data_IF_474789126357
#
_entry.id   IF_474789126357
#
_cell.length_a   1.000
_cell.length_b   1.000
_cell.length_c   1.000
_cell.angle_alpha   90.00
_cell.angle_beta   90.00
_cell.angle_gamma   90.00
#
_symmetry.space_group_name_H-M   'P 1'
#
loop_
_entity.id
_entity.type
_entity.pdbx_description
1 polymer ?
#
# COMPACT_ATOMS: atom_id res chain seq x y z
N UNK A 1 53.08 -5.02 31.16
CA UNK A 1 51.97 -4.39 31.23
C UNK A 1 51.20 -3.86 30.52
N UNK A 2 50.60 -4.00 29.77
CA UNK A 2 49.10 -3.63 28.76
C UNK A 2 47.86 -3.11 29.03
N UNK A 3 47.64 -1.49 28.64
CA UNK A 3 46.85 -0.95 29.49
C UNK A 3 45.48 -1.57 28.39
N UNK A 4 44.40 -1.68 29.24
CA UNK A 4 42.74 -2.72 28.41
C UNK A 4 42.89 -0.74 28.15
N UNK A 5 42.44 -0.65 26.60
CA UNK A 5 41.47 0.36 25.91
C UNK A 5 40.06 0.34 26.47
N UNK A 6 40.03 1.74 27.50
CA UNK A 6 38.60 2.28 27.63
C UNK A 6 37.97 2.37 26.27
N UNK A 7 37.93 1.97 25.33
CA UNK A 7 37.49 2.48 24.35
C UNK A 7 35.34 3.14 24.76
N UNK A 8 35.06 4.00 24.65
CA UNK A 8 34.29 4.24 25.40
C UNK A 8 33.12 3.81 24.41
N UNK A 9 32.03 3.80 25.13
CA UNK A 9 30.48 3.31 24.35
C UNK A 9 30.17 4.22 23.28
N UNK A 10 30.75 4.45 21.98
CA UNK A 10 30.27 4.93 20.78
C UNK A 10 28.46 4.36 21.02
N UNK A 11 27.68 5.58 20.85
CA UNK A 11 26.15 4.75 20.45
C UNK A 11 26.59 4.86 19.48
N UNK A 12 26.37 3.99 18.67
CA UNK A 12 26.04 2.99 17.21
C UNK A 12 24.71 3.73 16.73
N UNK A 13 25.24 4.73 15.92
CA UNK A 13 23.82 5.48 15.53
C UNK A 13 24.06 4.22 14.21
N UNK A 14 22.43 3.67 14.88
CA UNK A 14 22.18 2.28 13.86
C UNK A 14 21.18 2.88 12.58
N UNK A 15 22.00 3.50 11.99
CA UNK A 15 22.27 3.97 10.29
C UNK A 15 21.20 2.66 9.48
N UNK A 16 20.20 3.19 9.49
CA UNK A 16 19.66 2.12 8.58
C UNK A 16 20.17 2.53 6.94
N UNK A 17 20.63 1.48 6.33
CA UNK A 17 20.45 1.38 4.74
C UNK A 17 19.70 1.62 4.15
N UNK A 18 19.84 2.53 3.23
CA UNK A 18 19.18 3.12 2.15
C UNK A 18 18.17 1.69 1.68
N UNK A 19 16.92 1.26 1.26
CA UNK A 19 16.96 0.22 1.34
C UNK A 19 15.03 0.61 0.10
N UNK A 20 14.81 0.05 -0.72
CA UNK A 20 13.79 0.62 -1.64
C UNK A 20 12.49 -0.58 -1.43
N UNK A 21 12.83 -1.46 -0.71
CA UNK A 21 11.61 -1.95 -0.33
C UNK A 21 11.57 -2.85 0.84
N UNK A 22 10.77 -2.89 2.08
CA UNK A 22 11.16 -3.27 3.22
C UNK A 22 10.37 -4.49 3.66
N UNK A 23 10.89 -5.31 4.51
CA UNK A 23 10.45 -6.88 4.60
C UNK A 23 9.25 -7.01 4.99
N UNK A 24 8.50 -5.81 5.40
CA UNK A 24 7.01 -5.99 5.86
C UNK A 24 6.26 -5.87 5.46
N UNK A 25 6.31 -6.65 3.99
CA UNK A 25 4.99 -6.31 3.02
C UNK A 25 4.59 -5.59 2.20
N UNK A 26 3.63 -6.06 1.02
CA UNK A 26 2.80 -4.78 0.71
C UNK A 26 1.36 -5.44 0.30
N UNK A 27 -0.16 -5.08 0.24
CA UNK A 27 -0.24 -5.13 -0.46
C UNK A 27 -1.25 -3.96 -1.76
N UNK A 28 -1.50 -4.74 -2.88
CA UNK A 28 -1.95 -4.13 -3.45
C UNK A 28 -4.06 -3.88 -3.11
N UNK A 29 -4.00 -2.49 -3.61
CA UNK A 29 -5.43 -2.02 -3.20
C UNK A 29 -6.18 -1.24 -4.59
N UNK A 30 -7.59 -1.89 -4.15
CA UNK A 30 -8.16 -0.58 -5.79
C UNK A 30 -9.59 0.11 -5.18
N UNK A 31 -9.86 0.72 -5.13
CA UNK A 31 -10.79 1.74 -5.31
C UNK A 31 -10.69 2.73 -6.30
N UNK A 32 -12.45 2.83 -6.41
CA UNK A 32 -12.86 3.98 -7.45
C UNK A 32 -13.17 5.43 -6.25
N UNK A 33 -13.37 6.67 -6.96
CA UNK A 33 -13.67 8.02 -6.40
C UNK A 33 -13.60 9.23 -7.19
N UNK A 34 -15.22 9.55 -6.89
CA UNK A 34 -15.63 10.77 -7.66
C UNK A 34 -15.34 11.72 -6.41
N UNK A 35 -16.38 12.56 -6.78
CA UNK A 35 -16.28 14.16 -6.08
C UNK A 35 -17.16 13.69 -4.77
N UNK A 36 -18.28 12.84 -5.10
CA UNK A 36 -19.36 12.81 -4.52
C UNK A 36 -19.83 11.49 -3.51
N UNK A 37 -18.25 10.33 -3.68
CA UNK A 37 -18.63 9.02 -3.74
C UNK A 37 -17.63 8.44 -3.63
N UNK A 38 -16.97 7.44 -3.04
CA UNK A 38 -15.81 6.71 -2.87
C UNK A 38 -16.66 4.95 -2.82
N UNK A 39 -16.33 4.52 -3.79
CA UNK A 39 -16.18 2.63 -3.77
C UNK A 39 -15.23 2.20 -2.86
N UNK A 40 -15.92 1.10 -2.33
CA UNK A 40 -15.19 -0.24 -1.10
C UNK A 40 -14.20 -0.15 -1.81
N UNK A 41 -13.13 -0.30 -0.64
CA UNK A 41 -11.62 -0.70 -0.72
C UNK A 41 -11.93 -1.86 -0.83
N UNK A 42 -10.96 -2.93 -2.30
CA UNK A 42 -11.00 -3.97 -2.16
C UNK A 42 -9.42 -3.92 -2.21
N UNK A 43 -9.14 -5.08 -1.37
CA UNK A 43 -7.70 -5.95 -1.31
C UNK A 43 -7.26 -6.93 -2.61
N UNK A 44 -6.30 -6.64 -3.09
CA UNK A 44 -6.22 -7.56 -4.44
C UNK A 44 -5.16 -8.71 -4.30
N UNK A 45 -5.38 -9.80 -4.50
CA UNK A 45 -4.42 -10.27 -5.01
C UNK A 45 -2.89 -10.28 -5.95
N UNK A 46 -1.93 -9.85 -5.49
CA UNK A 46 -0.33 -9.54 -6.22
C UNK A 46 -0.83 -8.82 -7.77
N UNK A 47 -1.35 -10.24 -8.33
CA UNK A 47 -1.45 -9.67 -10.20
C UNK A 47 -3.11 -10.26 -9.91
N UNK A 48 -3.61 -8.95 -10.83
CA UNK A 48 -5.11 -8.32 -11.19
C UNK A 48 -5.70 -8.97 -13.27
N UNK A 49 -5.88 -10.04 -13.64
CA UNK A 49 -6.44 -9.84 -15.17
C UNK A 49 -7.20 -9.47 -15.42
N UNK A 50 -7.52 -8.75 -16.61
CA UNK A 50 -8.67 -8.19 -17.03
C UNK A 50 -9.69 -8.19 -17.03
N UNK A 51 -9.97 -9.78 -16.94
CA UNK A 51 -11.52 -10.28 -16.77
C UNK A 51 -11.67 -9.79 -15.25
N UNK A 52 -11.10 -10.16 -14.06
CA UNK A 52 -11.17 -9.52 -12.78
C UNK A 52 -11.25 -8.18 -12.62
N UNK A 53 -10.30 -7.23 -13.59
CA UNK A 53 -10.60 -5.36 -13.35
C UNK A 53 -12.30 -5.52 -13.77
N UNK A 54 -12.34 -5.97 -15.32
CA UNK A 54 -13.74 -5.74 -15.94
C UNK A 54 -14.86 -6.54 -15.15
N UNK A 55 -15.21 -7.51 -13.97
CA UNK A 55 -15.52 -7.67 -13.02
C UNK A 55 -16.05 -6.93 -12.02
N UNK A 56 -14.59 -6.60 -11.10
CA UNK A 56 -14.59 -5.17 -10.20
C UNK A 56 -15.36 -3.72 -10.75
N UNK A 57 -14.97 -3.57 -12.29
CA UNK A 57 -15.85 -2.09 -12.20
C UNK A 57 -17.37 -2.72 -12.76
N UNK A 58 -17.57 -3.58 -13.17
CA UNK A 58 -19.10 -3.67 -13.10
C UNK A 58 -19.67 -3.85 -11.62
N UNK A 59 -19.06 -4.69 -10.85
CA UNK A 59 -20.06 -4.70 -9.46
C UNK A 59 -19.77 -3.31 -8.41
N UNK A 60 -18.49 -2.60 -8.77
CA UNK A 60 -18.37 -1.44 -7.80
C UNK A 60 -18.65 0.01 -8.50
N UNK A 61 -17.99 0.12 -9.61
CA UNK A 61 -18.28 1.21 -10.62
C UNK A 61 -19.64 1.77 -10.99
N UNK A 62 -20.48 0.69 -11.67
CA UNK A 62 -21.26 0.64 -12.24
C UNK A 62 -23.13 1.27 -11.82
N UNK A 63 -23.08 0.55 -10.09
CA UNK A 63 -23.39 1.19 -9.00
C UNK A 63 -23.10 2.68 -9.02
N UNK A 64 -22.09 2.84 -8.88
CA UNK A 64 -21.15 4.64 -8.42
C UNK A 64 -22.36 5.49 -9.36
N UNK A 65 -22.27 5.10 -10.78
CA UNK A 65 -22.37 6.25 -11.89
C UNK A 65 -23.96 6.36 -11.35
N UNK A 66 -24.88 5.02 -11.62
CA UNK A 66 -26.24 4.91 -11.60
C UNK A 66 -26.66 5.99 -10.09
N UNK A 67 -25.98 5.84 -9.03
CA UNK A 67 -26.67 6.78 -7.89
C UNK A 67 -26.89 8.25 -7.99
N UNK A 68 -25.57 8.83 -9.11
CA UNK A 68 -25.75 10.09 -9.49
C UNK A 68 -26.87 10.43 -10.74
N UNK A 69 -26.70 9.74 -11.34
CA UNK A 69 -27.72 9.53 -12.28
C UNK A 69 -29.28 9.97 -12.28
N UNK A 70 -29.79 9.47 -11.27
CA UNK A 70 -30.81 10.14 -10.86
C UNK A 70 -31.23 11.40 -10.25
N UNK A 71 -31.40 12.46 -11.03
CA UNK A 71 -31.30 13.69 -10.73
C UNK A 71 -32.33 14.59 -12.22
#
# INVERSE_FOLDING_TARGET
MKLKAITNMIPSTQCLLATVKHVGGCIMAWVAISWKSLSPVIALLACITAKEYAEILGVQVHPMVQIHSSK
#
